data_IF_246148555526
#
_entry.id   IF_246148555526
#
_cell.length_a   1.000
_cell.length_b   1.000
_cell.length_c   1.000
_cell.angle_alpha   90.00
_cell.angle_beta   90.00
_cell.angle_gamma   90.00
#
_symmetry.space_group_name_H-M   'P 1'
#
loop_
_entity.id
_entity.type
_entity.pdbx_description
1 polymer ?
#
# COMPACT_ATOMS: atom_id res chain seq x y z
N UNK A 1 21.90 -14.42 -22.92
CA UNK A 1 21.40 -13.73 -21.67
C UNK A 1 21.47 -14.44 -20.74
N UNK A 2 22.38 -14.81 -19.63
CA UNK A 2 22.34 -15.69 -18.14
C UNK A 2 21.48 -14.61 -17.30
N UNK A 3 20.78 -14.85 -16.03
CA UNK A 3 20.31 -14.06 -15.07
C UNK A 3 21.64 -13.62 -14.44
N UNK A 4 21.67 -12.37 -13.39
CA UNK A 4 22.03 -12.85 -12.25
C UNK A 4 21.91 -13.45 -11.02
N UNK A 5 22.83 -13.59 -10.19
CA UNK A 5 22.10 -14.83 -9.37
C UNK A 5 20.82 -14.19 -8.45
N UNK A 6 20.98 -12.96 -8.06
CA UNK A 6 19.69 -12.41 -7.69
C UNK A 6 18.64 -12.46 -8.51
N UNK A 7 18.76 -12.00 -9.96
CA UNK A 7 17.52 -11.96 -10.60
C UNK A 7 17.11 -13.57 -10.78
N UNK A 8 17.84 -14.36 -10.76
CA UNK A 8 18.06 -16.05 -10.57
C UNK A 8 16.61 -16.38 -9.40
N UNK A 9 17.26 -16.23 -8.19
CA UNK A 9 16.60 -16.02 -6.87
C UNK A 9 15.02 -15.71 -7.09
N UNK A 10 14.57 -14.61 -7.30
CA UNK A 10 13.68 -13.92 -7.70
C UNK A 10 12.64 -14.91 -8.96
N UNK A 11 13.09 -15.20 -9.84
CA UNK A 11 12.55 -16.21 -11.10
C UNK A 11 12.02 -16.80 -9.90
N UNK A 12 13.09 -17.86 -9.52
CA UNK A 12 12.86 -19.30 -8.92
C UNK A 12 12.25 -19.10 -7.53
N UNK A 13 11.72 -17.61 -6.96
CA UNK A 13 11.17 -17.92 -5.99
C UNK A 13 9.75 -17.20 -5.43
N UNK A 14 9.73 -16.13 -6.71
CA UNK A 14 8.76 -14.78 -6.09
C UNK A 14 7.38 -15.32 -5.57
N UNK A 15 6.81 -16.94 -6.13
CA UNK A 15 5.59 -17.35 -5.95
C UNK A 15 5.35 -18.09 -4.50
N UNK A 16 6.69 -18.00 -3.94
CA UNK A 16 7.06 -19.21 -2.60
C UNK A 16 6.49 -18.40 -1.51
N UNK A 17 5.87 -18.47 -0.07
CA UNK A 17 5.41 -18.15 1.03
C UNK A 17 6.18 -19.22 2.11
N UNK A 18 5.91 -18.31 3.26
CA UNK A 18 6.55 -18.95 3.93
C UNK A 18 5.68 -20.12 4.80
N UNK A 19 4.58 -19.99 4.52
CA UNK A 19 3.72 -21.04 4.98
C UNK A 19 3.54 -22.50 4.06
N UNK A 20 4.51 -22.36 2.84
CA UNK A 20 4.67 -23.70 2.02
C UNK A 20 3.55 -23.45 1.23
N UNK A 21 2.36 -22.66 0.71
CA UNK A 21 1.08 -22.55 -0.02
C UNK A 21 1.68 -22.15 -0.82
N UNK A 22 2.97 -21.39 -1.40
CA UNK A 22 3.76 -21.02 -2.49
C UNK A 22 3.79 -22.29 -3.65
N UNK A 23 4.68 -21.42 -4.65
CA UNK A 23 4.60 -22.44 -5.68
C UNK A 23 6.32 -21.74 -6.30
N UNK A 24 6.71 -22.38 -7.49
CA UNK A 24 6.89 -23.99 -7.79
C UNK A 24 7.14 -24.72 -6.55
N UNK A 25 7.82 -24.82 -6.29
CA UNK A 25 8.73 -25.98 -5.34
C UNK A 25 8.15 -26.06 -3.63
N UNK A 26 7.51 -25.02 -3.17
CA UNK A 26 6.41 -25.14 -2.39
C UNK A 26 7.61 -24.50 -0.76
N UNK A 27 8.22 -23.99 -0.70
CA UNK A 27 9.51 -23.65 0.21
C UNK A 27 8.70 -23.10 0.77
N UNK A 28 9.56 -23.09 2.99
CA UNK A 28 8.88 -22.68 3.78
C UNK A 28 9.86 -21.72 4.02
N UNK A 29 9.29 -20.81 4.62
CA UNK A 29 10.42 -20.03 6.13
C UNK A 29 11.50 -19.78 5.77
N UNK A 30 12.34 -20.77 6.07
CA UNK A 30 14.38 -20.30 6.43
C UNK A 30 14.77 -20.54 5.38
N UNK A 31 14.02 -21.29 3.95
CA UNK A 31 14.58 -22.05 2.97
C UNK A 31 14.44 -20.59 1.60
N UNK A 32 13.67 -19.71 2.35
CA UNK A 32 13.54 -18.01 1.55
C UNK A 32 14.02 -17.10 2.35
N UNK A 33 14.83 -16.25 1.51
CA UNK A 33 15.83 -15.27 2.22
C UNK A 33 14.84 -14.15 2.01
N UNK A 34 15.99 -13.24 3.15
CA UNK A 34 15.19 -11.82 3.48
C UNK A 34 14.46 -11.18 2.38
N UNK A 35 14.98 -11.15 1.51
CA UNK A 35 15.02 -10.95 -0.36
C UNK A 35 13.87 -11.49 -0.94
N UNK A 36 13.60 -12.32 -0.83
CA UNK A 36 12.23 -13.05 -0.81
C UNK A 36 11.37 -12.80 -0.40
N UNK A 37 11.28 -13.29 1.39
CA UNK A 37 10.14 -12.72 2.38
C UNK A 37 9.58 -10.79 1.80
N UNK A 38 10.67 -9.85 1.45
CA UNK A 38 10.02 -8.73 1.33
C UNK A 38 9.72 -8.58 0.19
N UNK A 39 9.83 -9.60 -0.79
CA UNK A 39 9.42 -9.14 -2.25
C UNK A 39 7.70 -9.87 -2.27
N UNK A 40 7.76 -10.95 -1.38
CA UNK A 40 6.67 -11.45 -1.19
C UNK A 40 5.60 -10.53 -0.69
N UNK A 41 6.00 -9.93 0.33
CA UNK A 41 4.67 -8.63 0.98
C UNK A 41 4.95 -7.37 -0.23
N UNK A 42 5.79 -7.22 -0.82
CA UNK A 42 5.39 -5.71 -1.57
C UNK A 42 4.27 -6.41 -2.90
N UNK A 43 4.64 -7.48 -3.25
CA UNK A 43 3.73 -8.25 -3.91
C UNK A 43 2.30 -8.51 -3.92
N UNK A 44 1.88 -9.27 -2.58
CA UNK A 44 0.81 -9.10 -1.90
C UNK A 44 -0.01 -7.48 -1.72
N UNK A 45 0.87 -6.77 -1.46
CA UNK A 45 0.17 -5.12 -1.52
C UNK A 45 -0.18 -4.84 -2.12
N UNK A 46 0.47 -5.20 -3.58
CA UNK A 46 0.23 -4.61 -5.32
C UNK A 46 -0.82 -4.93 -5.99
N UNK A 47 -0.82 -6.85 -5.22
CA UNK A 47 -2.05 -7.74 -5.91
C UNK A 47 -2.91 -6.93 -5.42
N UNK A 48 -3.01 -6.78 -4.09
CA UNK A 48 -4.93 -6.45 -3.38
C UNK A 48 -4.78 -4.93 -3.81
N UNK A 49 -3.90 -4.08 -3.97
CA UNK A 49 -4.32 -2.35 -4.16
C UNK A 49 -4.74 -2.12 -5.52
N UNK A 50 -4.24 -3.01 -6.36
CA UNK A 50 -4.64 -3.03 -8.12
C UNK A 50 -5.57 -3.87 -8.40
N UNK A 51 -6.98 -3.21 -9.39
CA UNK A 51 -7.52 -3.87 -9.72
C UNK A 51 -7.15 -5.03 -11.01
N UNK A 52 -7.40 -6.26 -10.57
CA UNK A 52 -7.31 -7.36 -12.03
C UNK A 52 -8.64 -8.67 -12.22
N UNK A 53 -8.32 -9.34 -13.19
CA UNK A 53 -9.21 -10.30 -13.96
C UNK A 53 -10.76 -9.40 -12.93
N UNK A 54 -11.65 -8.39 -13.55
CA UNK A 54 -12.76 -8.18 -12.59
C UNK A 54 -13.01 -8.07 -11.20
N UNK A 55 -11.75 -7.84 -10.69
CA UNK A 55 -11.60 -7.93 -8.91
C UNK A 55 -11.18 -6.42 -9.07
N UNK A 56 -12.05 -5.95 -8.04
CA UNK A 56 -12.01 -4.36 -7.69
C UNK A 56 -10.72 -4.18 -6.78
N UNK A 57 -9.61 -2.81 -6.95
CA UNK A 57 -8.73 -2.73 -5.53
C UNK A 57 -9.22 -2.63 -4.25
N UNK A 58 -8.70 -3.25 -3.50
CA UNK A 58 -8.38 -2.86 -1.75
C UNK A 58 -7.69 -1.56 -1.54
N UNK A 59 -8.68 -1.08 -0.67
CA UNK A 59 -7.95 0.19 0.24
C UNK A 59 -6.27 -0.64 0.75
N UNK A 60 -5.63 0.41 0.92
CA UNK A 60 -3.92 -0.01 1.63
C UNK A 60 -4.49 -0.53 3.03
N UNK A 61 -4.99 0.09 3.97
CA UNK A 61 -5.72 -0.30 4.81
C UNK A 61 -5.86 -1.75 4.99
N UNK A 62 -6.97 -2.33 4.02
CA UNK A 62 -7.57 -3.40 3.79
C UNK A 62 -6.85 -4.61 3.18
N UNK A 63 -6.16 -4.04 2.56
CA UNK A 63 -4.68 -4.84 2.16
C UNK A 63 -4.03 -5.03 2.80
N UNK A 64 -3.48 -4.55 3.71
CA UNK A 64 -2.42 -4.57 5.08
C UNK A 64 -2.87 -5.72 5.85
N UNK A 65 -4.51 -5.78 5.96
CA UNK A 65 -4.73 -6.30 6.99
C UNK A 65 -5.42 -7.79 6.56
N UNK A 66 -5.90 -7.72 5.43
CA UNK A 66 -5.90 -9.32 4.60
C UNK A 66 -4.39 -9.93 4.48
N UNK A 67 -3.28 -9.09 4.52
CA UNK A 67 -1.98 -9.86 4.48
C UNK A 67 -1.42 -10.09 6.02
N UNK A 68 -1.58 -9.27 7.05
CA UNK A 68 -1.63 -9.68 8.50
C UNK A 68 -2.31 -10.70 8.73
N UNK A 69 -3.52 -11.11 8.44
CA UNK A 69 -4.73 -12.12 8.82
C UNK A 69 -4.53 -13.48 7.92
N UNK A 70 -3.24 -13.82 6.98
CA UNK A 70 -2.94 -14.95 6.10
C UNK A 70 -2.08 -15.22 6.98
N UNK A 71 -2.41 -16.03 7.95
CA UNK A 71 -1.39 -16.71 8.97
C UNK A 71 -0.01 -16.57 8.93
N UNK A 72 0.72 -17.82 8.66
CA UNK A 72 1.76 -17.57 8.25
C UNK A 72 2.73 -17.54 6.91
N UNK A 73 1.80 -16.98 5.73
CA UNK A 73 2.28 -16.50 4.65
C UNK A 73 3.25 -16.18 4.65
N UNK A 74 3.17 -14.62 4.83
CA UNK A 74 3.79 -13.18 5.20
C UNK A 74 4.81 -13.36 6.12
N UNK A 75 5.46 -12.52 5.72
CA UNK A 75 6.49 -12.02 6.92
C UNK A 75 5.55 -10.08 7.96
N UNK A 76 5.69 -10.97 8.94
CA UNK A 76 4.30 -9.99 9.94
C UNK A 76 5.73 -8.69 10.20
N UNK A 77 6.97 -8.97 10.25
CA UNK A 77 7.89 -7.46 10.48
C UNK A 77 8.09 -6.79 9.22
N UNK A 78 8.22 -7.58 7.99
CA UNK A 78 8.24 -6.77 7.06
C UNK A 78 7.34 -5.96 6.40
N UNK A 79 5.76 -6.53 6.64
CA UNK A 79 4.83 -6.05 6.65
C UNK A 79 4.32 -4.63 7.51
N UNK A 80 5.21 -4.61 8.55
CA UNK A 80 4.96 -3.05 9.26
C UNK A 80 6.20 -2.39 9.29
N UNK A 81 7.04 -3.09 8.92
CA UNK A 81 8.53 -1.82 8.17
C UNK A 81 7.58 -1.22 6.84
N UNK A 82 7.10 -2.02 6.04
CA UNK A 82 6.54 -1.49 4.87
C UNK A 82 5.48 -0.64 5.38
N UNK A 83 4.71 -0.52 6.16
CA UNK A 83 3.56 0.50 6.42
C UNK A 83 4.06 1.21 7.08
N UNK A 84 5.23 1.47 8.02
CA UNK A 84 6.08 2.37 8.28
C UNK A 84 6.81 3.38 7.76
N UNK A 85 7.43 3.08 6.04
CA UNK A 85 7.86 3.28 4.96
C UNK A 85 6.98 4.00 4.23
N UNK A 86 5.89 3.62 3.48
CA UNK A 86 3.94 4.06 2.77
C UNK A 86 3.58 4.38 3.68
N UNK A 87 3.09 4.28 4.74
CA UNK A 87 2.56 4.98 5.71
C UNK A 87 0.69 4.08 5.45
N UNK A 88 -0.42 4.26 5.90
CA UNK A 88 -1.59 3.90 5.92
C UNK A 88 -2.54 4.48 4.60
N UNK A 89 -1.75 5.62 4.44
CA UNK A 89 -2.42 6.61 3.36
C UNK A 89 -1.11 6.79 2.19
N UNK A 90 -0.71 5.87 1.66
CA UNK A 90 0.24 6.14 0.92
C UNK A 90 0.14 7.12 -0.09
N UNK A 91 1.13 8.08 -0.42
CA UNK A 91 1.23 9.21 -2.12
C UNK A 91 0.37 8.46 -2.99
N UNK A 92 -0.28 9.33 -3.63
CA UNK A 92 -1.28 9.33 -4.98
C UNK A 92 -2.79 8.58 -4.86
N UNK A 93 -2.66 8.29 -3.12
CA UNK A 93 -4.18 7.48 -2.61
C UNK A 93 -5.10 8.77 -2.72
N UNK A 94 -6.47 8.69 -2.73
CA UNK A 94 -7.69 9.24 -2.94
C UNK A 94 -8.16 9.67 -1.62
N UNK A 95 -7.62 10.59 -0.68
CA UNK A 95 -8.28 10.92 0.68
C UNK A 95 -9.57 11.38 0.90
N UNK A 96 -10.38 10.67 1.97
CA UNK A 96 -11.54 11.84 2.34
C UNK A 96 -11.47 12.45 3.53
N UNK A 97 -11.58 13.78 3.71
CA UNK A 97 -11.61 14.82 4.73
C UNK A 97 -12.74 14.71 5.31
N UNK A 98 -13.17 14.89 6.56
CA UNK A 98 -14.29 15.38 7.30
C UNK A 98 -15.34 16.63 7.60
N UNK A 99 -14.31 17.33 6.47
CA UNK A 99 -14.92 18.82 6.06
C UNK A 99 -15.71 18.67 4.64
N UNK A 100 -15.62 17.14 4.44
CA UNK A 100 -16.45 16.79 3.13
C UNK A 100 -15.24 17.19 1.60
N UNK A 101 -14.62 16.97 2.17
CA UNK A 101 -13.35 17.40 0.84
C UNK A 101 -12.89 16.17 0.29
N UNK A 102 -12.76 15.57 -0.85
CA UNK A 102 -11.41 15.15 -1.30
C UNK A 102 -10.38 15.37 -2.06
N UNK A 103 -9.29 14.61 -1.79
CA UNK A 103 -7.76 14.99 -2.51
C UNK A 103 -6.94 14.51 -1.99
N UNK A 104 -5.84 14.24 -3.14
CA UNK A 104 -4.86 13.44 -3.45
C UNK A 104 -3.83 13.82 -2.53
N UNK A 105 -3.09 12.49 -2.11
CA UNK A 105 -2.20 12.81 -1.30
C UNK A 105 -0.62 12.37 -2.01
N UNK A 106 -0.21 13.90 -1.55
CA UNK A 106 0.89 14.40 -2.60
C UNK A 106 2.14 13.92 -1.91
N UNK A 107 2.02 14.07 -0.35
CA UNK A 107 3.76 13.59 0.24
C UNK A 107 3.36 13.37 1.46
N UNK A 108 4.41 12.97 2.34
CA UNK A 108 4.02 11.84 4.21
C UNK A 108 5.01 12.60 4.87
N UNK A 109 5.16 12.63 6.06
CA UNK A 109 6.49 12.29 6.92
C UNK A 109 6.37 10.92 7.00
N UNK A 110 7.78 11.42 7.80
CA UNK A 110 8.65 9.92 8.08
C UNK A 110 7.92 8.60 9.04
N UNK A 111 6.75 9.33 9.58
CA UNK A 111 5.75 8.01 9.96
C UNK A 111 4.69 8.13 9.47
N UNK A 112 4.79 8.13 7.89
CA UNK A 112 3.90 8.01 6.78
C UNK A 112 2.04 8.57 6.83
N UNK A 113 2.01 9.72 7.77
CA UNK A 113 0.99 10.91 7.83
C UNK A 113 1.04 11.77 6.71
N UNK A 114 0.16 12.06 6.03
CA UNK A 114 -0.11 13.07 4.96
C UNK A 114 0.93 14.38 5.48
N UNK A 115 1.18 15.05 4.48
CA UNK A 115 2.08 16.46 4.93
C UNK A 115 2.00 17.67 4.00
N UNK A 116 1.20 17.15 2.66
CA UNK A 116 0.51 17.53 1.54
C UNK A 116 -0.57 17.38 0.54
N UNK A 117 -1.29 17.71 0.46
CA UNK A 117 -2.80 17.38 0.01
C UNK A 117 -3.31 18.32 -1.26
N UNK A 118 -3.23 17.08 -2.49
CA UNK A 118 -4.46 18.11 -3.62
C UNK A 118 -5.79 18.15 -3.57
N UNK A 119 -6.65 19.08 -3.05
CA UNK A 119 -8.18 18.90 -3.17
C UNK A 119 -8.11 19.20 -4.32
N UNK A 120 -9.62 18.11 -4.47
CA UNK A 120 -9.70 17.72 -5.90
C UNK A 120 -11.42 18.14 -5.93
N UNK A 121 -12.24 18.00 -4.93
CA UNK A 121 -13.23 18.03 -5.01
C UNK A 121 -14.10 18.50 -3.43
N UNK A 122 -14.97 19.08 -3.84
CA UNK A 122 -15.88 19.88 -2.46
C UNK A 122 -17.37 18.58 -2.36
N UNK A 123 -17.42 17.80 -1.32
CA UNK A 123 -18.69 16.89 -1.73
C UNK A 123 -19.48 17.21 -1.29
N UNK A 124 -19.80 18.85 -0.47
CA UNK A 124 -21.05 19.60 0.00
C UNK A 124 -21.25 20.70 -1.38
N UNK A 125 -20.21 20.86 -2.45
CA UNK A 125 -20.71 22.02 -3.71
C UNK A 125 -19.90 20.54 -4.71
N UNK A 126 -20.95 19.94 -5.40
CA UNK A 126 -20.48 18.72 -6.33
C UNK A 126 -20.14 19.30 -7.92
N UNK A 127 -20.72 19.88 -8.06
CA UNK A 127 -20.54 20.86 -9.39
C UNK A 127 -19.04 21.88 -9.36
N UNK A 128 -18.53 21.90 -7.99
CA UNK A 128 -17.14 22.48 -8.12
C UNK A 128 -15.52 22.00 -7.92
N UNK A 129 -15.27 22.00 -8.98
CA UNK A 129 -13.89 21.17 -9.25
C UNK A 129 -12.88 22.14 -8.72
N UNK A 130 -12.06 21.62 -7.89
CA UNK A 130 -10.72 22.04 -7.32
C UNK A 130 -9.77 21.94 -7.50
N UNK A 131 -8.47 22.74 -7.22
CA UNK A 131 -6.95 22.27 -7.99
C UNK A 131 -6.15 23.22 -6.79
N UNK A 132 -6.42 22.66 -5.34
CA UNK A 132 -5.99 23.78 -4.35
C UNK A 132 -4.85 22.75 -3.61
N UNK A 133 -3.58 23.06 -3.61
CA UNK A 133 -2.43 22.33 -3.01
C UNK A 133 -2.84 22.74 -1.61
N UNK A 134 -2.87 22.14 -0.53
CA UNK A 134 -2.60 22.43 0.77
C UNK A 134 -1.69 21.69 1.54
N UNK A 135 -0.83 22.38 1.98
CA UNK A 135 0.55 21.97 3.32
C UNK A 135 -0.29 21.40 4.48
N UNK A 136 0.86 21.06 5.34
CA UNK A 136 0.55 20.51 6.67
C UNK A 136 -0.40 21.22 7.65
N UNK A 137 0.20 23.11 7.37
CA UNK A 137 -0.60 24.40 7.69
C UNK A 137 -2.41 24.33 8.08
N UNK A 138 -2.83 23.97 6.62
CA UNK A 138 -3.53 24.54 5.87
C UNK A 138 -4.82 23.24 6.20
N UNK A 139 -4.06 21.80 6.11
CA UNK A 139 -4.95 20.70 5.97
C UNK A 139 -6.19 21.12 7.14
N UNK A 140 -6.05 21.47 8.49
CA UNK A 140 -6.82 21.69 9.26
C UNK A 140 -8.34 22.13 8.80
N UNK A 141 -8.36 23.02 7.48
CA UNK A 141 -9.32 24.06 7.36
C UNK A 141 -10.37 22.61 6.09
N UNK A 142 -9.73 21.32 6.10
CA UNK A 142 -10.40 20.92 5.22
C UNK A 142 -11.03 19.51 5.60
N UNK A 143 -10.75 19.74 7.52
CA UNK A 143 -10.98 18.66 8.66
C UNK A 143 -9.97 17.66 9.15
N UNK A 144 -10.20 16.41 9.55
CA UNK A 144 -9.69 15.10 9.86
C UNK A 144 -9.41 14.07 8.40
N UNK A 145 -8.68 13.37 8.20
CA UNK A 145 -8.60 12.57 7.33
C UNK A 145 -9.47 11.13 8.33
N UNK A 146 -10.37 10.97 7.31
CA UNK A 146 -11.25 9.56 7.75
C UNK A 146 -10.87 8.56 7.19
N UNK A 147 -10.11 8.36 5.98
CA UNK A 147 -9.75 7.51 5.23
C UNK A 147 -9.55 7.98 3.68
N UNK A 148 -9.14 6.69 2.96
CA UNK A 148 -8.74 6.38 1.52
C UNK A 148 -9.92 5.68 1.05
N UNK A 149 -10.59 6.19 -0.66
CA UNK A 149 -11.48 6.22 -1.36
C UNK A 149 -11.58 4.86 -2.67
#
# INVERSE_FOLDING_TARGET
>A
WSPSPVCQEIIDNANERLDGSGYPKGKRGDQLSELIRLLSVIKAVNKLTHGRNGIPPRTPLDAYRMIYEADRAYDKTILVEYIQAYGLYPIGSLAKFSGGFLAWIMDIDGKGMPTQVQVVKNLRFPDTNMHTVMGKEDMPQIGKLEGVV
#
